data_IF_865298449510
#
_entry.id   IF_865298449510
#
_cell.length_a   1.000
_cell.length_b   1.000
_cell.length_c   1.000
_cell.angle_alpha   90.00
_cell.angle_beta   90.00
_cell.angle_gamma   90.00
#
_symmetry.space_group_name_H-M   'P 1'
#
loop_
_entity.id
_entity.type
_entity.pdbx_description
1 polymer ?
#
# COMPACT_ATOMS: atom_id res chain seq x y z
N UNK A 1 -12.01 11.55 3.68
CA UNK A 1 -11.60 10.24 3.03
C UNK A 1 -12.07 9.71 1.41
N UNK A 2 -13.05 10.74 1.05
CA UNK A 2 -13.70 10.23 0.04
C UNK A 2 -12.60 10.27 -1.35
N UNK A 3 -11.59 11.26 -1.14
CA UNK A 3 -10.24 11.66 -1.98
C UNK A 3 -9.58 9.85 -2.18
N UNK A 4 -9.51 9.04 -1.24
CA UNK A 4 -8.78 8.06 -1.57
C UNK A 4 -9.92 7.10 -2.24
N UNK A 5 -10.63 6.81 -2.59
CA UNK A 5 -11.97 6.33 -3.29
C UNK A 5 -11.93 6.18 -4.66
N UNK A 6 -11.60 5.19 -5.40
CA UNK A 6 -11.55 4.59 -6.74
C UNK A 6 -10.48 4.07 -7.30
N UNK A 7 -10.18 3.89 -8.62
CA UNK A 7 -9.01 2.99 -8.80
C UNK A 7 -7.75 3.81 -9.20
N UNK A 8 -6.57 3.28 -8.80
CA UNK A 8 -5.49 4.22 -9.13
C UNK A 8 -4.09 3.38 -9.71
N UNK A 9 -3.86 3.41 -10.81
CA UNK A 9 -3.21 3.06 -11.72
C UNK A 9 -1.56 3.15 -11.41
N UNK A 10 -0.62 2.61 -11.21
CA UNK A 10 1.04 2.75 -10.88
C UNK A 10 1.50 3.35 -11.91
N UNK A 11 2.25 4.42 -11.25
CA UNK A 11 2.39 5.79 -12.49
C UNK A 11 4.18 5.69 -11.84
N UNK A 12 4.46 5.43 -11.05
CA UNK A 12 5.72 5.97 -10.72
C UNK A 12 6.46 4.91 -9.25
N UNK A 13 7.45 4.44 -9.87
CA UNK A 13 8.54 3.29 -8.27
C UNK A 13 9.64 3.39 -8.66
N UNK A 14 10.40 3.15 -7.96
CA UNK A 14 11.95 3.14 -7.86
C UNK A 14 11.84 2.23 -7.21
N UNK A 15 12.14 1.03 -7.86
CA UNK A 15 12.12 -0.57 -7.96
C UNK A 15 13.01 -1.34 -7.66
N UNK A 16 14.31 -0.70 -7.87
CA UNK A 16 15.62 -1.22 -7.26
C UNK A 16 15.61 -0.64 -5.41
N UNK A 17 15.21 0.09 -4.71
CA UNK A 17 15.06 0.41 -3.84
C UNK A 17 13.87 -0.59 -3.43
N UNK A 18 12.57 -0.91 -3.51
CA UNK A 18 11.36 -1.53 -3.24
C UNK A 18 12.01 -2.95 -3.12
N UNK A 19 12.63 -3.67 -4.16
CA UNK A 19 13.60 -4.54 -4.16
C UNK A 19 14.08 -4.66 -2.79
N UNK A 20 15.38 -3.92 -2.30
CA UNK A 20 15.87 -3.35 -1.58
C UNK A 20 15.10 -3.25 -0.02
N UNK A 21 14.15 -2.84 -0.12
CA UNK A 21 13.44 -2.66 1.22
C UNK A 21 12.45 -4.27 1.60
N UNK A 22 11.61 -4.88 0.38
CA UNK A 22 11.17 -5.95 0.97
C UNK A 22 11.95 -7.37 1.23
N UNK A 23 13.75 -7.69 0.58
CA UNK A 23 14.25 -8.85 0.43
C UNK A 23 15.13 -8.34 1.56
N UNK A 24 15.84 -7.12 1.51
CA UNK A 24 16.98 -7.23 2.71
C UNK A 24 16.36 -7.13 4.19
N UNK A 25 15.19 -6.11 3.98
CA UNK A 25 14.72 -5.33 5.48
C UNK A 25 13.93 -6.41 5.57
N UNK A 26 13.16 -6.97 4.95
CA UNK A 26 11.40 -7.42 5.41
C UNK A 26 11.76 -9.09 5.17
N UNK A 27 12.68 -9.92 4.69
CA UNK A 27 13.52 -11.23 4.48
C UNK A 27 12.20 -11.51 3.36
N UNK A 28 11.85 -11.03 2.70
CA UNK A 28 10.92 -11.69 1.25
C UNK A 28 12.20 -12.33 0.11
N UNK A 29 11.87 -13.52 -0.33
CA UNK A 29 12.56 -14.00 -1.12
C UNK A 29 12.45 -13.72 -2.56
N UNK A 30 13.70 -13.15 -3.10
CA UNK A 30 13.59 -12.45 -4.50
C UNK A 30 13.18 -12.87 -5.39
N UNK A 31 13.32 -14.20 -5.29
CA UNK A 31 12.52 -14.79 -6.59
C UNK A 31 10.94 -14.24 -6.77
N UNK A 32 10.63 -13.83 -6.01
CA UNK A 32 8.94 -13.51 -5.45
C UNK A 32 8.71 -12.07 -5.95
N UNK A 33 9.89 -10.99 -6.33
CA UNK A 33 9.87 -9.74 -6.90
C UNK A 33 10.19 -10.02 -7.86
N UNK A 34 11.36 -10.72 -8.91
CA UNK A 34 12.10 -11.10 -10.00
C UNK A 34 10.87 -11.82 -10.80
N UNK A 35 10.23 -12.96 -10.66
CA UNK A 35 8.99 -12.93 -11.43
C UNK A 35 8.02 -12.58 -11.72
N UNK A 36 8.02 -11.38 -10.81
CA UNK A 36 6.21 -10.41 -10.97
C UNK A 36 6.62 -9.30 -11.22
N UNK A 37 8.11 -8.33 -11.56
CA UNK A 37 8.19 -7.26 -12.19
C UNK A 37 7.37 -6.51 -13.48
N UNK A 38 6.87 -7.57 -14.41
CA UNK A 38 5.89 -7.16 -15.28
C UNK A 38 4.65 -7.31 -14.79
N UNK A 39 4.19 -7.55 -13.73
CA UNK A 39 2.94 -7.68 -12.97
C UNK A 39 2.84 -6.56 -12.06
N UNK A 40 3.63 -6.47 -11.70
CA UNK A 40 4.48 -5.39 -9.96
C UNK A 40 3.61 -3.71 -11.33
N UNK A 41 3.93 -3.77 -12.05
CA UNK A 41 3.95 -2.65 -13.55
C UNK A 41 2.31 -2.28 -13.95
N UNK A 42 2.12 -3.59 -14.19
CA UNK A 42 0.22 -3.38 -14.03
C UNK A 42 -0.49 -3.38 -13.04
N UNK A 43 -0.31 -3.44 -11.66
CA UNK A 43 -0.28 -2.87 -10.43
C UNK A 43 -1.43 -1.86 -10.10
N UNK A 44 -2.76 -2.12 -9.74
CA UNK A 44 -3.60 -0.81 -9.91
C UNK A 44 -4.34 -1.28 -8.20
N UNK A 45 -4.49 0.35 -7.36
CA UNK A 45 -5.00 -0.22 -6.22
C UNK A 45 -6.62 0.22 -6.11
N UNK A 46 -7.36 -0.64 -6.27
CA UNK A 46 -8.95 -0.16 -6.15
C UNK A 46 -9.20 -0.11 -4.43
N UNK A 47 -9.47 1.15 -4.11
CA UNK A 47 -10.16 1.96 -2.69
C UNK A 47 -11.61 1.77 -2.89
N UNK A 48 -12.46 0.83 -2.03
CA UNK A 48 -13.62 0.67 -2.21
C UNK A 48 -13.71 1.12 -0.34
N UNK A 49 -15.31 2.07 -0.49
CA UNK A 49 -15.61 2.12 1.04
C UNK A 49 -17.21 1.56 1.24
N UNK A 50 -17.31 0.72 2.37
CA UNK A 50 -18.88 0.20 2.98
C UNK A 50 -18.35 0.19 4.04
N UNK A 51 -19.08 1.69 4.54
CA UNK A 51 -19.60 2.18 5.87
C UNK A 51 -18.57 2.28 6.63
N UNK A 52 -18.09 1.60 7.83
CA UNK A 52 -16.69 1.94 8.39
C UNK A 52 -15.55 1.24 8.04
N UNK A 53 -15.52 0.10 6.86
CA UNK A 53 -14.59 -0.55 5.99
C UNK A 53 -13.95 -0.03 4.56
N UNK A 54 -12.46 0.09 4.75
CA UNK A 54 -12.28 0.57 3.49
C UNK A 54 -11.58 -0.57 3.36
N UNK A 55 -11.09 -1.12 1.73
CA UNK A 55 -10.38 -2.22 0.61
C UNK A 55 -9.54 -1.38 0.12
N UNK A 56 -8.09 -2.38 0.44
CA UNK A 56 -7.12 -1.93 -0.82
C UNK A 56 -6.65 -2.75 -1.52
N UNK A 57 -7.13 -3.48 -2.89
CA UNK A 57 -6.27 -4.21 -3.60
C UNK A 57 -5.91 -4.40 -4.53
N UNK A 58 -4.39 -4.35 -4.44
CA UNK A 58 -3.30 -4.51 -5.72
C UNK A 58 -3.73 -5.75 -6.74
N UNK A 59 -4.19 -4.81 -8.36
CA UNK A 59 -4.49 -6.26 -9.18
C UNK A 59 -3.56 -6.19 -10.77
N UNK A 60 -3.45 -6.88 -11.51
CA UNK A 60 -2.83 -7.89 -11.07
C UNK A 60 -1.72 -9.19 -10.51
N UNK A 61 -1.87 -8.53 -9.52
CA UNK A 61 -0.67 -9.40 -8.59
C UNK A 61 -1.50 -9.51 -7.38
N UNK A 62 -2.92 -10.17 -7.06
CA UNK A 62 -3.43 -9.81 -6.22
C UNK A 62 -3.21 -10.48 -5.07
N UNK A 63 -2.47 -10.77 -4.07
CA UNK A 63 -2.07 -10.93 -2.61
C UNK A 63 -2.20 -10.48 -1.53
N UNK A 64 -2.56 -9.03 -1.82
CA UNK A 64 -2.34 -8.20 -1.04
C UNK A 64 -4.04 -7.65 -0.72
N UNK A 65 -4.56 -7.69 0.33
CA UNK A 65 -5.88 -6.76 0.93
C UNK A 65 -5.71 -6.03 2.17
N UNK A 66 -5.47 -4.53 2.20
CA UNK A 66 -5.60 -3.87 3.39
C UNK A 66 -7.06 -3.56 3.53
N UNK A 67 -7.80 -3.55 4.91
CA UNK A 67 -8.77 -3.48 5.37
C UNK A 67 -8.61 -2.30 6.16
N UNK A 68 -9.49 -1.58 6.87
CA UNK A 68 -9.36 -0.26 7.96
C UNK A 68 -10.65 -0.16 8.04
N UNK A 69 -10.73 -0.57 9.75
CA UNK A 69 -11.68 0.03 10.55
C UNK A 69 -11.38 1.25 11.17
N UNK A 70 -12.15 2.17 11.08
CA UNK A 70 -12.02 3.24 11.77
C UNK A 70 -12.40 3.73 12.99
N UNK A 71 -13.27 2.78 13.48
CA UNK A 71 -14.22 2.60 15.03
C UNK A 71 -12.95 2.26 16.06
N UNK A 72 -11.90 1.37 15.44
CA UNK A 72 -10.82 0.56 16.14
C UNK A 72 -9.37 1.41 15.54
N UNK A 73 -9.47 1.47 14.60
CA UNK A 73 -8.16 2.54 14.15
C UNK A 73 -6.91 1.42 14.06
N UNK A 74 -7.80 0.80 13.26
CA UNK A 74 -6.96 -0.81 13.33
C UNK A 74 -7.27 -1.21 11.38
N UNK A 75 -5.83 -1.76 11.34
CA UNK A 75 -5.93 -1.69 9.96
C UNK A 75 -5.60 -3.16 9.98
N UNK A 76 -6.01 -4.28 8.71
CA UNK A 76 -5.88 -5.42 8.71
C UNK A 76 -5.47 -5.76 7.27
N UNK A 77 -4.23 -6.19 7.39
CA UNK A 77 -3.19 -6.55 6.01
C UNK A 77 -3.47 -7.83 5.88
N UNK A 78 -4.54 -8.23 4.39
CA UNK A 78 -4.33 -9.79 4.74
C UNK A 78 -3.34 -10.45 3.27
N UNK A 79 -2.44 -11.12 2.89
CA UNK A 79 -1.99 -11.21 2.31
C UNK A 79 -1.79 -13.13 1.99
N UNK A 80 -1.17 -13.41 0.86
CA UNK A 80 -0.89 -15.11 0.73
C UNK A 80 0.16 -15.33 2.13
N UNK A 81 0.98 -14.47 2.65
CA UNK A 81 1.90 -14.54 3.53
C UNK A 81 1.38 -14.70 5.30
N UNK A 82 -0.20 -14.50 5.25
CA UNK A 82 -1.11 -14.55 6.07
C UNK A 82 -1.69 -13.11 6.30
N UNK A 83 -2.51 -13.21 7.32
CA UNK A 83 -3.11 -12.13 7.99
C UNK A 83 -2.08 -10.77 9.39
N UNK A 84 -1.93 -10.06 8.84
CA UNK A 84 -1.47 -8.95 10.14
C UNK A 84 -1.99 -7.60 10.42
N UNK A 85 -2.27 -8.01 11.31
CA UNK A 85 -3.25 -6.44 12.03
C UNK A 85 -1.84 -5.56 12.45
N UNK A 86 -2.08 -3.70 12.13
CA UNK A 86 -1.24 -2.49 12.33
C UNK A 86 -2.30 -1.47 13.27
N UNK A 87 -1.63 -0.73 13.15
CA UNK A 87 -2.32 0.59 14.03
C UNK A 87 -2.38 1.59 12.73
N UNK A 88 -3.46 2.61 12.74
CA UNK A 88 -2.90 3.81 11.70
C UNK A 88 -3.82 5.09 12.36
N UNK A 89 -3.33 5.99 11.89
CA UNK A 89 -3.88 7.51 12.48
C UNK A 89 -4.10 7.97 11.23
N UNK A 90 -5.39 8.94 11.29
CA UNK A 90 -5.46 9.57 9.85
C UNK A 90 -5.18 11.17 10.39
N UNK A 91 -4.64 11.85 9.37
CA UNK A 91 -4.00 13.45 9.55
C UNK A 91 -5.15 14.31 8.60
N UNK A 92 -5.88 14.52 9.22
CA UNK A 92 -7.04 15.16 8.06
C UNK A 92 -8.04 14.00 7.00
N UNK A 93 -7.99 14.63 6.07
CA UNK A 93 -9.11 13.87 4.92
C UNK A 93 -7.97 12.91 4.15
N UNK A 94 -6.97 13.58 4.05
CA UNK A 94 -5.79 13.40 2.66
C UNK A 94 -4.60 12.49 3.16
N UNK A 95 -4.56 12.30 4.60
CA UNK A 95 -3.18 11.28 4.91
C UNK A 95 -3.35 10.38 5.71
N UNK A 96 -2.97 9.03 5.62
CA UNK A 96 -2.91 8.05 6.46
C UNK A 96 -1.91 7.51 6.60
N UNK A 97 -0.98 7.38 8.20
CA UNK A 97 -0.07 6.59 8.28
C UNK A 97 -0.42 5.49 9.41
N UNK A 98 0.60 4.40 8.93
CA UNK A 98 0.22 3.17 9.06
C UNK A 98 1.61 2.54 9.98
N UNK A 99 1.46 1.60 11.10
CA UNK A 99 2.63 1.03 11.55
C UNK A 99 2.29 -0.03 11.75
N UNK A 100 3.10 -0.78 11.50
CA UNK A 100 3.33 -2.29 11.07
C UNK A 100 4.06 -3.02 12.38
N UNK A 101 3.65 -4.12 12.51
CA UNK A 101 4.16 -4.42 13.61
C UNK A 101 6.16 -4.82 13.71
N UNK A 102 6.10 -5.22 12.91
CA UNK A 102 7.78 -4.97 12.32
C UNK A 102 8.34 -4.05 12.21
N UNK A 103 7.76 -2.80 12.36
CA UNK A 103 8.29 -1.63 12.47
C UNK A 103 8.12 -0.70 11.25
N UNK A 104 7.78 -1.58 9.92
CA UNK A 104 7.46 -0.68 8.21
C UNK A 104 6.61 0.54 8.91
N UNK A 105 6.79 1.34 8.85
CA UNK A 105 5.88 2.86 8.73
C UNK A 105 5.52 3.07 7.04
N UNK A 106 4.12 2.96 7.01
CA UNK A 106 3.50 3.23 4.84
C UNK A 106 2.53 5.01 5.56
N UNK A 107 3.07 5.48 4.48
CA UNK A 107 2.36 6.96 4.63
C UNK A 107 1.76 7.11 3.04
N UNK A 108 -0.02 7.08 3.50
CA UNK A 108 -0.45 7.37 2.05
C UNK A 108 -1.09 8.61 2.07
N UNK A 109 -0.69 9.50 1.37
CA UNK A 109 -0.84 10.80 0.35
C UNK A 109 -1.95 11.05 -0.53
N UNK A 110 -2.73 11.35 -0.41
CA UNK A 110 -3.70 12.25 -2.20
C UNK A 110 -3.51 13.56 -2.28
N UNK A 111 -3.09 13.58 -3.17
CA UNK A 111 -2.96 15.25 -3.99
C UNK A 111 -3.70 15.52 -5.03
N UNK A 112 -4.57 15.95 -5.11
CA UNK A 112 -5.56 15.98 -6.68
C UNK A 112 -5.78 14.46 -6.72
N UNK A 113 -5.07 14.41 -7.92
CA UNK A 113 -5.60 13.11 -9.05
C UNK A 113 -4.13 11.79 -8.59
N UNK A 114 -3.07 12.35 -7.34
CA UNK A 114 -2.28 11.33 -6.90
C UNK A 114 -2.07 10.83 -5.97
N UNK A 115 -1.83 10.20 -5.83
CA UNK A 115 -1.63 9.01 -4.58
C UNK A 115 -0.05 8.34 -4.51
N UNK A 116 0.58 8.99 -3.40
CA UNK A 116 1.68 8.65 -2.57
C UNK A 116 1.56 7.59 -2.08
N UNK A 117 2.41 6.66 -2.04
CA UNK A 117 2.84 5.45 -0.90
C UNK A 117 3.77 5.39 -0.60
N UNK A 118 4.57 5.98 0.35
CA UNK A 118 5.85 6.20 1.04
C UNK A 118 6.25 4.83 1.80
N UNK A 119 7.14 3.90 1.78
CA UNK A 119 7.43 3.04 2.90
C UNK A 119 8.58 2.81 3.07
N UNK A 120 8.83 2.76 4.24
CA UNK A 120 10.24 3.36 5.21
C UNK A 120 10.31 2.47 6.30
N UNK A 121 11.89 1.92 6.36
CA UNK A 121 12.11 0.87 7.37
C UNK A 121 13.02 1.19 7.40
N UNK A 122 13.84 1.30 8.81
CA UNK A 122 15.41 1.72 9.33
C UNK A 122 15.74 2.90 8.61
N UNK A 123 16.63 2.54 7.54
CA UNK A 123 17.32 3.90 6.92
C UNK A 123 16.70 3.65 5.38
N UNK A 124 15.97 2.64 4.96
CA UNK A 124 15.70 2.36 3.60
C UNK A 124 13.71 2.91 3.63
N UNK A 125 14.14 4.20 2.13
CA UNK A 125 13.02 4.44 2.11
C UNK A 125 12.26 4.44 0.85
N UNK A 126 11.46 4.11 0.49
CA UNK A 126 10.35 3.80 -0.99
C UNK A 126 9.36 4.96 -1.14
N UNK A 127 9.08 5.25 -2.29
CA UNK A 127 7.69 6.04 -2.98
C UNK A 127 7.80 5.19 -3.91
N UNK A 128 6.07 5.06 -4.08
CA UNK A 128 5.31 4.36 -4.55
C UNK A 128 4.24 5.33 -5.35
N UNK A 129 3.95 6.06 -6.64
CA UNK A 129 2.96 6.88 -7.48
C UNK A 129 2.14 6.59 -7.92
N UNK A 130 0.75 6.58 -7.74
CA UNK A 130 -0.26 6.01 -7.96
C UNK A 130 -1.01 7.48 -9.05
N UNK A 131 -1.54 7.15 -10.40
CA UNK A 131 -2.31 8.46 -10.35
C UNK A 131 -3.88 7.84 -10.59
N UNK A 132 -5.12 8.60 -10.73
CA UNK A 132 -6.83 8.31 -10.24
C UNK A 132 -6.59 8.01 -11.93
N UNK A 133 -7.16 6.64 -11.75
CA UNK A 133 -8.08 6.22 -13.17
C UNK A 133 -9.49 7.01 -13.24
N UNK A 134 -9.43 7.70 -14.17
CA UNK A 134 -10.69 7.86 -15.11
C UNK A 134 -11.68 6.96 -15.75
N UNK A 135 -11.12 5.41 -15.46
CA UNK A 135 -12.49 4.47 -15.83
C UNK A 135 -13.37 4.23 -15.04
#
# INVERSE_FOLDING_TARGET
MERFVGKWCLSDVDFDKLKMLYVSKMGTPEAVLDDHKEQWMKTYMDVTENGTHWTYGNVPGGDTTMMFDKADQTCKLISNRGAQESTFEMKGDAEIFILNPQGLKITIKVTGQEMKVTQALDDVSVDTVYTKSSE
#
